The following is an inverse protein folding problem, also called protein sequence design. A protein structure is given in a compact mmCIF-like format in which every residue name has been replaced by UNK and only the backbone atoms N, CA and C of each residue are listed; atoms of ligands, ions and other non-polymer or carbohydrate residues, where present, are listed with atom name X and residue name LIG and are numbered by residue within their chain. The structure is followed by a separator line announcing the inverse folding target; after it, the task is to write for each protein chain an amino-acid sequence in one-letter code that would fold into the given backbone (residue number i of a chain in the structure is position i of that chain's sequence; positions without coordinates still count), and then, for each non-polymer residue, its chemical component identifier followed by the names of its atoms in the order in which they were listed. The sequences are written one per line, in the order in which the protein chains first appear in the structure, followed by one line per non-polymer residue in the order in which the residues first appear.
data_IF_592372065970
#
_entry.id   IF_592372065970
#
_cell.length_a   1.000
_cell.length_b   1.000
_cell.length_c   1.000
_cell.angle_alpha   90.00
_cell.angle_beta   90.00
_cell.angle_gamma   90.00
#
_symmetry.space_group_name_H-M   'P 1'
#
loop_
_entity.id
_entity.type
_entity.pdbx_description
1 polymer ?
#
# COMPACT_ATOMS: atom_id res chain seq x y z
N UNK A 1 32.57 -13.62 4.96
CA UNK A 1 31.22 -14.11 5.26
C UNK A 1 30.49 -13.07 4.58
N UNK A 2 29.77 -13.51 3.64
CA UNK A 2 28.14 -12.18 3.51
C UNK A 2 27.39 -12.79 4.49
N UNK A 3 26.89 -11.91 4.82
CA UNK A 3 25.93 -11.81 5.69
C UNK A 3 24.52 -11.33 5.22
N UNK A 4 24.23 -11.52 3.91
CA UNK A 4 23.14 -11.43 3.52
C UNK A 4 22.45 -12.82 2.46
N UNK A 5 21.79 -13.15 2.60
CA UNK A 5 21.27 -14.34 1.56
C UNK A 5 19.83 -13.57 0.84
N UNK A 6 19.94 -13.75 -0.47
CA UNK A 6 19.00 -13.25 -1.01
C UNK A 6 17.94 -14.25 -1.78
N UNK A 7 16.66 -14.42 -1.58
CA UNK A 7 15.66 -14.93 -2.64
C UNK A 7 14.97 -14.84 -3.20
N UNK A 8 14.42 -15.07 -4.20
CA UNK A 8 13.97 -14.80 -5.41
C UNK A 8 12.56 -16.11 -5.61
N UNK A 9 11.16 -15.48 -4.74
CA UNK A 9 9.95 -16.18 -4.76
C UNK A 9 8.90 -15.61 -4.42
N UNK A 10 8.10 -15.69 -4.91
CA UNK A 10 6.44 -15.47 -4.47
C UNK A 10 6.11 -15.50 -3.01
N UNK A 11 5.31 -14.53 -2.56
CA UNK A 11 5.77 -15.09 -0.85
C UNK A 11 5.06 -16.16 -0.91
N UNK A 12 3.55 -16.67 -1.63
CA UNK A 12 3.18 -17.66 -1.26
C UNK A 12 3.59 -19.05 -1.76
N UNK A 13 4.58 -18.92 -2.46
CA UNK A 13 5.74 -20.10 -2.62
C UNK A 13 6.46 -20.44 -1.50
N UNK A 14 7.45 -18.67 -0.83
CA UNK A 14 8.11 -18.98 -0.44
C UNK A 14 8.29 -19.98 1.31
N UNK A 15 9.16 -20.85 1.29
CA UNK A 15 9.34 -21.95 2.14
C UNK A 15 10.67 -21.93 2.96
N UNK A 16 10.86 -21.73 4.04
CA UNK A 16 12.07 -21.42 4.76
C UNK A 16 11.71 -22.59 5.97
N UNK A 17 13.24 -22.93 6.82
CA UNK A 17 13.53 -23.83 8.09
C UNK A 17 14.19 -22.61 9.04
N UNK A 18 14.68 -21.38 8.56
CA UNK A 18 14.83 -20.54 9.36
C UNK A 18 14.23 -19.68 9.56
N UNK A 19 14.64 -19.81 11.38
CA UNK A 19 13.71 -18.48 11.80
C UNK A 19 14.77 -17.61 12.56
N UNK A 20 14.16 -16.20 12.44
CA UNK A 20 14.88 -14.98 12.59
C UNK A 20 14.38 -14.06 14.12
N UNK A 21 15.21 -13.80 14.23
CA UNK A 21 15.07 -12.48 15.88
C UNK A 21 14.13 -11.84 15.85
N UNK A 22 13.71 -11.62 14.29
CA UNK A 22 12.96 -10.07 13.60
C UNK A 22 12.85 -10.30 12.34
N UNK A 23 11.22 -10.90 12.00
CA UNK A 23 10.96 -10.46 10.60
C UNK A 23 10.15 -9.51 10.29
N UNK A 24 10.28 -8.75 9.12
CA UNK A 24 9.66 -7.61 8.97
C UNK A 24 8.89 -7.74 7.42
N UNK A 25 7.94 -6.93 7.11
CA UNK A 25 7.56 -6.16 6.11
C UNK A 25 7.41 -5.13 5.89
N UNK A 26 7.57 -4.50 4.80
CA UNK A 26 8.13 -2.58 4.64
C UNK A 26 7.18 -3.04 3.28
N UNK A 27 6.09 -2.02 3.14
CA UNK A 27 5.07 -1.33 2.59
C UNK A 27 4.84 -2.85 1.37
N UNK A 28 4.81 -3.77 1.73
CA UNK A 28 4.35 -5.03 0.87
C UNK A 28 2.86 -5.18 0.81
N UNK A 29 2.56 -5.59 -0.21
CA UNK A 29 1.11 -6.54 -0.81
C UNK A 29 0.99 -7.53 -0.37
N UNK A 30 2.48 -7.96 -0.14
CA UNK A 30 2.23 -9.80 0.35
C UNK A 30 1.87 -9.73 1.73
N UNK A 31 1.41 -9.04 3.02
CA UNK A 31 0.90 -9.76 3.90
C UNK A 31 -0.54 -8.20 3.55
N UNK A 32 -1.74 -9.15 2.84
CA UNK A 32 -2.85 -8.45 2.62
C UNK A 32 -3.78 -8.95 3.40
N UNK A 33 -3.60 -9.97 4.31
CA UNK A 33 -5.16 -10.97 5.16
C UNK A 33 -4.46 -11.86 6.26
N UNK A 34 -5.40 -12.14 6.91
CA UNK A 34 -5.21 -13.18 8.07
C UNK A 34 -3.81 -14.11 7.72
N UNK A 35 -3.90 -14.79 6.54
CA UNK A 35 -3.08 -16.33 6.73
C UNK A 35 -1.83 -15.77 6.58
N UNK A 36 -1.59 -14.30 5.21
CA UNK A 36 -0.38 -14.12 5.39
C UNK A 36 0.72 -13.35 6.76
N UNK A 37 -0.25 -13.14 7.31
CA UNK A 37 0.05 -12.21 8.77
C UNK A 37 0.55 -13.29 10.13
N UNK A 38 -0.10 -14.72 9.78
CA UNK A 38 0.28 -15.65 10.63
C UNK A 38 1.65 -16.69 10.10
N UNK A 39 1.90 -16.55 8.57
CA UNK A 39 3.07 -17.11 7.55
C UNK A 39 4.13 -15.97 8.29
N UNK A 40 3.92 -15.12 8.25
CA UNK A 40 5.23 -14.10 8.60
C UNK A 40 5.60 -14.07 10.22
N UNK A 41 4.40 -14.70 11.16
CA UNK A 41 5.02 -14.99 12.25
C UNK A 41 5.91 -16.33 12.06
N UNK A 42 5.99 -17.31 11.62
CA UNK A 42 6.48 -18.49 11.22
C UNK A 42 8.08 -18.54 11.37
N UNK A 43 7.90 -17.30 10.56
CA UNK A 43 9.45 -17.37 10.47
C UNK A 43 9.91 -16.14 11.84
N UNK A 44 9.57 -15.94 12.88
CA UNK A 44 10.35 -15.37 13.66
C UNK A 44 10.18 -16.17 15.38
N UNK A 45 11.12 -16.22 15.86
CA UNK A 45 11.36 -16.38 17.29
C UNK A 45 11.02 -15.61 18.16
N UNK A 46 11.12 -14.32 17.90
CA UNK A 46 10.95 -13.39 19.13
C UNK A 46 10.07 -11.95 18.77
N UNK A 47 10.63 -11.37 17.74
CA UNK A 47 9.48 -10.26 16.99
C UNK A 47 8.98 -10.33 15.84
N UNK A 48 7.69 -9.92 15.66
CA UNK A 48 7.73 -9.46 13.93
C UNK A 48 7.56 -7.82 13.96
N UNK A 49 7.71 -7.44 12.83
CA UNK A 49 7.02 -5.79 12.70
C UNK A 49 6.40 -5.39 10.95
N UNK A 50 5.45 -4.94 10.86
CA UNK A 50 4.86 -4.23 9.58
C UNK A 50 4.69 -2.71 9.42
N UNK A 51 5.50 -2.75 8.63
CA UNK A 51 5.58 -0.94 8.11
C UNK A 51 4.38 -1.20 7.03
N UNK A 52 3.19 -0.20 6.98
CA UNK A 52 2.11 -0.20 6.03
C UNK A 52 1.21 0.83 6.06
N UNK A 53 0.51 1.44 4.94
CA UNK A 53 -0.09 3.01 5.28
C UNK A 53 -0.96 3.00 6.46
N UNK A 54 -0.32 3.96 6.84
CA UNK A 54 -1.26 4.89 8.20
C UNK A 54 -2.83 4.97 7.94
N UNK A 55 -3.47 4.88 9.21
CA UNK A 55 -5.29 5.58 8.43
C UNK A 55 -5.71 6.30 8.31
N UNK A 56 -6.42 6.94 7.40
CA UNK A 56 -6.94 8.56 7.08
C UNK A 56 -5.72 8.87 6.14
N UNK A 57 -5.42 8.28 5.07
CA UNK A 57 -4.80 8.77 3.45
C UNK A 57 -5.25 9.69 2.70
N UNK A 58 -4.58 10.90 2.29
CA UNK A 58 -5.51 11.80 1.18
C UNK A 58 -5.81 10.95 -0.15
N UNK A 59 -6.91 11.17 -0.18
CA UNK A 59 -7.77 10.74 -1.92
C UNK A 59 -6.35 10.88 -2.88
N UNK A 60 -6.00 9.80 -3.60
CA UNK A 60 -5.48 10.49 -4.54
C UNK A 60 -6.15 10.32 -6.06
N UNK A 61 -5.44 10.94 -7.02
CA UNK A 61 -5.86 11.27 -8.46
C UNK A 61 -6.82 9.81 -9.17
N UNK A 62 -6.03 8.87 -8.76
CA UNK A 62 -6.48 7.71 -9.08
C UNK A 62 -7.92 6.68 -8.52
N UNK A 63 -8.10 7.37 -6.95
CA UNK A 63 -9.47 7.24 -5.95
C UNK A 63 -10.05 8.20 -6.86
N UNK A 64 -10.09 9.43 -7.27
CA UNK A 64 -11.12 10.14 -7.75
C UNK A 64 -11.70 9.44 -9.06
N UNK A 65 -10.62 8.66 -10.28
CA UNK A 65 -11.11 8.29 -11.30
C UNK A 65 -11.74 7.02 -11.00
N UNK A 66 -11.55 6.24 -9.87
CA UNK A 66 -12.35 4.55 -9.99
C UNK A 66 -13.61 5.21 -9.43
N UNK A 67 -13.74 6.73 -8.41
CA UNK A 67 -15.02 7.46 -8.26
C UNK A 67 -15.91 7.78 -9.36
N UNK A 68 -15.45 7.83 -10.16
CA UNK A 68 -16.13 8.54 -11.85
C UNK A 68 -16.41 7.44 -12.25
N UNK A 69 -15.25 6.22 -12.38
CA UNK A 69 -15.57 5.08 -13.31
C UNK A 69 -17.14 3.94 -12.31
N UNK A 70 -16.83 4.21 -11.35
CA UNK A 70 -17.75 3.43 -10.44
C UNK A 70 -19.41 4.56 -10.33
N UNK A 71 -19.51 5.67 -10.25
CA UNK A 71 -20.54 6.08 -10.11
C UNK A 71 -20.59 6.73 -8.83
N UNK A 72 -20.25 5.99 -7.51
CA UNK A 72 -20.07 5.90 -6.07
C UNK A 72 -18.39 6.48 -5.49
N UNK A 73 -18.54 6.42 -4.53
CA UNK A 73 -17.11 6.89 -3.68
C UNK A 73 -16.79 5.29 -3.47
N UNK A 74 -15.60 5.16 -4.10
CA UNK A 74 -14.83 4.17 -4.33
C UNK A 74 -14.38 3.76 -2.30
N UNK A 75 -14.70 3.26 -1.71
CA UNK A 75 -14.11 2.53 -0.49
C UNK A 75 -12.77 1.97 -0.43
N UNK A 76 -11.95 3.09 0.51
CA UNK A 76 -10.41 2.97 0.37
C UNK A 76 -10.41 1.14 0.39
N UNK A 77 -9.42 0.32 -0.65
CA UNK A 77 -9.04 -1.10 -0.11
C UNK A 77 -7.90 -0.96 0.30
N UNK A 78 -7.36 0.06 0.73
CA UNK A 78 -6.03 0.23 1.56
C UNK A 78 -6.18 -0.47 2.61
N UNK A 79 -5.07 -1.80 2.56
CA UNK A 79 -4.86 -2.62 3.59
C UNK A 79 -4.01 -1.38 4.97
N UNK A 80 -4.44 -0.74 5.46
CA UNK A 80 -3.99 0.36 6.42
C UNK A 80 -3.89 -0.38 7.30
N UNK A 81 -3.01 0.49 8.34
CA UNK A 81 -2.26 -0.36 9.65
C UNK A 81 -4.02 -0.81 10.93
N UNK A 82 -4.72 0.14 10.80
CA UNK A 82 -5.99 -0.73 11.53
C UNK A 82 -6.20 -1.97 11.44
N UNK A 83 -6.18 -2.76 10.21
CA UNK A 83 -6.92 -4.33 10.17
C UNK A 83 -5.80 -4.66 10.42
N UNK A 84 -4.60 -5.22 10.20
CA UNK A 84 -3.31 -6.43 11.13
C UNK A 84 -3.62 -5.71 12.67
N UNK A 85 -3.31 -4.61 13.03
CA UNK A 85 -3.45 -3.98 14.22
C UNK A 85 -4.52 -4.85 14.92
N UNK A 86 -6.06 -4.88 14.59
CA UNK A 86 -7.00 -5.41 15.15
C UNK A 86 -6.97 -6.88 15.17
N UNK A 87 -6.02 -7.65 14.08
CA UNK A 87 -6.48 -9.02 14.33
C UNK A 87 -5.38 -9.44 15.51
N UNK A 88 -3.75 -8.98 15.20
CA UNK A 88 -3.16 -8.94 16.37
C UNK A 88 -3.77 -8.72 18.02
N UNK A 89 -4.59 -7.68 17.92
CA UNK A 89 -4.77 -7.25 19.19
C UNK A 89 -6.37 -8.51 19.66
N UNK A 90 -7.15 -9.06 18.67
CA UNK A 90 -7.91 -9.92 19.03
C UNK A 90 -7.27 -11.75 19.16
N UNK A 91 -6.30 -11.89 18.71
CA UNK A 91 -5.16 -12.96 19.03
C UNK A 91 -4.76 -13.03 20.35
N UNK A 92 -4.21 -11.96 20.98
CA UNK A 92 -3.98 -11.72 22.76
C UNK A 92 -2.17 -11.26 22.23
N UNK A 93 -1.86 -10.96 20.99
CA UNK A 93 -0.70 -10.50 20.50
C UNK A 93 0.15 -9.45 21.71
N UNK A 94 -0.93 -8.35 22.19
CA UNK A 94 -0.58 -6.86 22.27
C UNK A 94 0.32 -6.18 21.60
N UNK A 95 -0.03 -5.76 20.20
CA UNK A 95 0.68 -5.11 19.57
C UNK A 95 0.98 -4.13 19.72
N UNK A 96 2.18 -3.23 19.61
CA UNK A 96 2.86 -2.32 19.67
C UNK A 96 2.25 -0.84 18.29
N UNK A 97 1.97 -0.22 18.15
CA UNK A 97 1.87 1.08 16.73
C UNK A 97 2.63 2.53 17.42
N UNK A 98 3.29 2.43 16.23
CA UNK A 98 3.58 3.96 15.84
C UNK A 98 3.84 4.23 14.20
N UNK A 99 2.44 6.31 14.71
CA UNK A 99 2.10 5.95 12.96
C UNK A 99 3.09 7.60 12.79
N UNK A 100 3.38 7.95 11.60
CA UNK A 100 4.58 8.75 11.38
C UNK A 100 3.59 10.00 10.05
N UNK A 101 3.77 10.81 9.81
CA UNK A 101 3.41 11.70 8.91
C UNK A 101 4.45 12.57 8.11
N UNK A 102 4.32 12.11 6.83
CA UNK A 102 5.91 12.76 6.15
C UNK A 102 5.03 13.81 5.00
N UNK A 103 4.85 15.01 5.28
CA UNK A 103 4.81 15.99 4.40
C UNK A 103 5.27 16.21 2.90
N UNK A 104 4.43 15.89 2.15
CA UNK A 104 4.63 15.72 0.31
C UNK A 104 4.28 16.55 -0.16
N UNK A 105 4.77 17.48 -1.17
CA UNK A 105 3.92 17.43 -2.62
C UNK A 105 4.80 16.96 -3.83
N UNK A 106 3.81 16.58 -4.99
CA UNK A 106 4.32 16.17 -6.37
C UNK A 106 3.78 17.06 -7.08
N UNK A 107 5.03 17.54 -7.63
CA UNK A 107 4.88 18.18 -9.26
C UNK A 107 4.82 17.31 -10.37
N UNK A 108 4.01 17.17 -11.54
CA UNK A 108 4.02 16.29 -12.66
C UNK A 108 3.45 16.93 -13.23
N UNK A 109 4.23 16.35 -14.63
CA UNK A 109 3.55 17.10 -15.60
C UNK A 109 2.40 16.29 -16.43
N UNK A 110 1.47 16.75 -16.33
CA UNK A 110 0.46 16.18 -17.01
C UNK A 110 0.22 15.37 -18.26
N UNK A 111 1.13 15.39 -19.09
CA UNK A 111 1.60 14.21 -19.96
C UNK A 111 1.60 12.80 -19.47
N UNK A 112 2.77 12.67 -18.30
CA UNK A 112 3.76 11.78 -17.54
C UNK A 112 2.31 11.46 -16.76
N UNK A 113 1.13 11.84 -16.08
CA UNK A 113 0.50 11.96 -15.15
C UNK A 113 -0.61 11.07 -15.88
N UNK A 114 -0.82 11.37 -17.00
CA UNK A 114 -1.83 10.79 -18.00
C UNK A 114 -1.24 9.13 -18.31
N UNK A 115 -0.05 9.18 -19.03
CA UNK A 115 0.69 8.04 -19.26
C UNK A 115 0.52 6.82 -18.28
N UNK A 116 1.09 7.39 -17.03
CA UNK A 116 0.91 6.47 -15.86
C UNK A 116 -0.28 5.78 -15.08
N UNK A 117 -1.58 6.71 -15.64
CA UNK A 117 -2.95 6.86 -15.03
C UNK A 117 -3.61 5.67 -16.12
N UNK A 118 -3.42 5.95 -17.35
CA UNK A 118 -4.02 5.19 -18.47
C UNK A 118 -2.81 3.66 -17.90
N UNK A 119 -1.92 3.43 -17.95
CA UNK A 119 -1.19 2.21 -17.56
C UNK A 119 -1.80 1.70 -16.27
N UNK A 120 -1.77 2.08 -15.67
CA UNK A 120 -2.63 1.62 -14.02
C UNK A 120 -4.13 1.20 -14.68
N UNK A 121 -4.83 1.93 -15.18
CA UNK A 121 -6.22 1.50 -15.62
C UNK A 121 -6.06 0.44 -16.38
N UNK A 122 -5.36 0.58 -17.73
CA UNK A 122 -5.49 -0.63 -18.25
C UNK A 122 -4.79 -2.34 -17.51
N UNK A 123 -4.50 -2.01 -16.67
CA UNK A 123 -4.42 -3.57 -15.55
C UNK A 123 -5.34 -4.14 -15.13
N UNK A 124 -6.65 -3.13 -15.23
CA UNK A 124 -8.13 -3.35 -14.75
C UNK A 124 -9.00 -3.50 -15.74
N UNK A 125 -8.46 -3.84 -16.91
CA UNK A 125 -9.79 -3.86 -17.99
C UNK A 125 -10.44 -2.47 -18.79
N UNK A 126 -10.08 -1.27 -17.92
CA UNK A 126 -10.36 0.05 -18.05
C UNK A 126 -9.75 0.61 -19.09
N UNK A 127 -9.79 0.60 -20.53
CA UNK A 127 -9.10 1.19 -22.08
C UNK A 127 -10.18 1.69 -23.32
N UNK A 128 -11.20 1.88 -22.59
CA UNK A 128 -12.23 2.51 -23.65
C UNK A 128 -11.94 4.00 -23.68
N UNK A 129 -12.62 3.98 -25.34
CA UNK A 129 -12.48 5.62 -25.54
C UNK A 129 -12.59 6.65 -24.02
N UNK A 130 -14.05 6.07 -24.36
CA UNK A 130 -14.82 6.94 -22.87
C UNK A 130 -13.85 6.94 -21.97
N UNK A 131 -13.43 5.54 -21.23
CA UNK A 131 -12.67 5.63 -19.66
C UNK A 131 -11.28 6.66 -19.52
N UNK A 132 -10.77 6.87 -21.19
CA UNK A 132 -9.52 7.62 -21.65
C UNK A 132 -9.44 8.92 -21.23
N UNK A 133 -10.96 8.79 -21.74
CA UNK A 133 -11.37 10.66 -21.95
C UNK A 133 -12.06 11.42 -20.45
N UNK A 134 -12.11 10.15 -19.72
CA UNK A 134 -12.96 10.65 -17.87
C UNK A 134 -11.30 10.86 -17.64
N UNK A 135 -10.49 10.14 -17.51
CA UNK A 135 -9.34 10.10 -16.77
C UNK A 135 -8.30 11.20 -17.38
N UNK A 136 -8.45 11.84 -18.46
CA UNK A 136 -8.06 13.23 -19.30
C UNK A 136 -8.66 14.23 -18.34
N UNK A 137 -9.73 14.11 -18.51
CA UNK A 137 -10.85 15.66 -17.79
C UNK A 137 -10.15 15.95 -16.30
N UNK A 138 -10.18 14.41 -15.44
CA UNK A 138 -10.41 14.64 -14.47
C UNK A 138 -8.80 15.24 -13.91
N UNK A 139 -7.67 14.37 -14.35
CA UNK A 139 -6.05 15.23 -14.56
C UNK A 139 -6.07 16.78 -14.92
N UNK A 140 -6.77 17.05 -16.17
CA UNK A 140 -6.41 18.56 -16.82
C UNK A 140 -7.20 19.38 -15.78
N UNK A 141 -8.52 19.29 -15.42
CA UNK A 141 -9.08 20.20 -14.70
C UNK A 141 -8.66 20.37 -13.05
N UNK A 142 -7.50 19.96 -13.04
CA UNK A 142 -6.74 19.63 -11.37
C UNK A 142 -5.10 20.48 -11.92
N UNK A 143 -4.73 20.35 -13.55
CA UNK A 143 -3.62 20.85 -13.86
C UNK A 143 -3.42 22.03 -13.39
N UNK A 144 -2.35 23.12 -13.65
CA UNK A 144 -2.27 24.37 -13.69
C UNK A 144 -0.97 24.36 -14.62
N UNK A 145 -0.88 25.21 -15.70
CA UNK A 145 0.25 24.93 -16.56
C UNK A 145 0.63 23.67 -17.24
N UNK A 146 -0.14 22.73 -16.89
CA UNK A 146 0.12 21.62 -17.58
C UNK A 146 1.47 21.20 -16.59
N UNK A 147 0.96 21.38 -15.16
CA UNK A 147 1.71 20.61 -14.24
C UNK A 147 0.38 19.91 -13.28
N UNK A 148 0.18 19.17 -12.90
CA UNK A 148 -0.46 18.39 -11.98
C UNK A 148 0.16 18.77 -10.27
N UNK A 149 -0.79 19.46 -9.29
CA UNK A 149 0.22 19.54 -8.13
C UNK A 149 -0.79 18.30 -7.28
N UNK A 150 -0.46 17.59 -6.76
CA UNK A 150 -0.91 16.67 -5.63
C UNK A 150 -0.52 16.84 -4.22
N UNK A 151 -1.60 16.91 -3.16
CA UNK A 151 -0.50 16.43 -1.87
C UNK A 151 -0.11 15.05 -1.34
N UNK A 152 1.18 15.09 -1.43
CA UNK A 152 1.30 13.64 -1.82
C UNK A 152 1.98 13.12 -0.33
N UNK A 153 2.03 13.69 0.93
CA UNK A 153 1.79 13.37 2.10
C UNK A 153 1.57 11.87 2.61
N UNK A 154 2.56 11.34 2.92
CA UNK A 154 2.54 9.85 3.60
C UNK A 154 2.25 10.00 4.50
N UNK A 155 1.49 8.68 4.82
CA UNK A 155 0.89 8.33 6.49
C UNK A 155 1.32 7.44 6.24
N UNK A 156 1.84 6.55 7.03
CA UNK A 156 2.54 5.35 8.07
C UNK A 156 2.55 5.15 8.97
N UNK A 157 2.29 3.68 9.31
CA UNK A 157 2.33 2.88 10.30
C UNK A 157 3.62 1.63 10.61
N UNK A 158 4.02 2.07 11.77
CA UNK A 158 4.73 0.87 11.94
C UNK A 158 4.35 0.28 13.29
N UNK A 159 4.05 -1.01 13.05
CA UNK A 159 3.19 -2.22 13.90
C UNK A 159 4.14 -3.26 14.57
N UNK A 160 4.62 -3.42 15.61
CA UNK A 160 5.55 -4.30 16.25
C UNK A 160 4.87 -4.91 17.00
N UNK A 161 5.45 -6.12 17.18
CA UNK A 161 4.87 -7.52 18.41
C UNK A 161 5.91 -8.78 18.82
N UNK A 162 5.48 -9.58 19.79
CA UNK A 162 6.49 -10.43 20.34
C UNK A 162 5.64 -11.59 19.38
N UNK A 163 5.97 -12.85 19.34
CA UNK A 163 5.65 -14.14 18.68
C UNK A 163 5.69 -14.82 19.78
N UNK A 164 4.28 -15.76 20.07
CA UNK A 164 4.22 -16.46 21.29
C UNK A 164 5.09 -17.32 21.73
#
# INVERSE_FOLDING_TARGET
MDKIHISNSTWDQYKDKQTFDLVFSSMSPAISEYSELIKMETYSNRNCCLVTYGAGMPRTIRGRIWEKFLGKKAESMIFDAIYPFNILYAMGRNPNMKTFCQPGESKTPVSKVLEDTIRYFKIFGRDSENEQEIIRNVIEERATDGILCEDATGYYSVIWWQVP
#
